data_IF_896071585563
#
_entry.id   IF_896071585563
#
_cell.length_a   1.000
_cell.length_b   1.000
_cell.length_c   1.000
_cell.angle_alpha   90.00
_cell.angle_beta   90.00
_cell.angle_gamma   90.00
#
_symmetry.space_group_name_H-M   'P 1'
#
loop_
_entity.id
_entity.type
_entity.pdbx_description
1 polymer ?
#
# COMPACT_ATOMS: atom_id res chain seq x y z
N UNK A 1 -14.27 3.39 -20.61
CA UNK A 1 -12.73 3.19 -18.95
C UNK A 1 -12.66 1.50 -18.55
N UNK A 2 -13.94 1.10 -18.33
CA UNK A 2 -14.06 -0.21 -17.68
C UNK A 2 -13.56 -1.10 -18.66
N UNK A 3 -13.60 -1.00 -20.29
CA UNK A 3 -13.60 -1.83 -21.20
C UNK A 3 -11.43 -2.44 -21.33
N UNK A 4 -11.16 -1.20 -21.50
CA UNK A 4 -10.19 -1.11 -21.00
C UNK A 4 -8.96 -1.30 -19.84
N UNK A 5 -9.67 -1.03 -18.78
CA UNK A 5 -9.15 -1.80 -17.63
C UNK A 5 -9.28 -3.14 -17.37
N UNK A 6 -10.34 -3.94 -18.23
CA UNK A 6 -10.82 -5.27 -18.06
C UNK A 6 -9.95 -6.07 -19.33
N UNK A 7 -9.34 -5.39 -20.07
CA UNK A 7 -8.76 -5.87 -21.16
C UNK A 7 -7.10 -5.61 -20.93
N UNK A 8 -6.58 -4.72 -19.78
CA UNK A 8 -5.56 -4.75 -18.98
C UNK A 8 -5.16 -6.06 -18.06
N UNK A 9 -5.69 -5.81 -17.76
CA UNK A 9 -6.09 -6.87 -16.18
C UNK A 9 -6.14 -8.43 -16.98
N UNK A 10 -7.03 -8.75 -18.11
CA UNK A 10 -7.24 -9.55 -18.74
C UNK A 10 -6.18 -10.48 -19.00
N UNK A 11 -5.05 -9.50 -19.42
CA UNK A 11 -3.71 -9.78 -19.82
C UNK A 11 -2.55 -10.19 -18.57
N UNK A 12 -2.86 -9.77 -17.92
CA UNK A 12 -2.16 -9.75 -16.33
C UNK A 12 -2.64 -11.01 -15.37
N UNK A 13 -3.71 -11.48 -15.99
CA UNK A 13 -4.32 -12.50 -15.37
C UNK A 13 -3.75 -13.65 -15.23
N UNK A 14 -3.09 -14.14 -16.03
CA UNK A 14 -1.92 -15.39 -16.14
C UNK A 14 -1.15 -15.14 -14.47
N UNK A 15 -0.18 -14.30 -15.31
CA UNK A 15 0.65 -14.06 -13.85
C UNK A 15 -0.15 -13.56 -12.34
N UNK A 16 -1.14 -12.83 -12.17
CA UNK A 16 -1.94 -13.09 -11.19
C UNK A 16 -2.33 -14.42 -10.57
N UNK A 17 -2.84 -15.24 -11.52
CA UNK A 17 -2.80 -16.41 -11.10
C UNK A 17 -1.63 -17.44 -10.70
N UNK A 18 -0.57 -17.10 -11.28
CA UNK A 18 0.50 -17.56 -10.54
C UNK A 18 1.25 -17.08 -9.68
N UNK A 19 0.55 -15.66 -8.79
CA UNK A 19 1.30 -14.87 -8.03
C UNK A 19 0.39 -16.20 -6.38
N UNK A 20 -0.65 -16.61 -6.89
CA UNK A 20 -1.43 -16.84 -5.58
C UNK A 20 -2.60 -16.14 -5.16
N UNK A 21 -2.53 -15.08 -5.41
CA UNK A 21 -3.42 -14.20 -5.18
C UNK A 21 -4.79 -13.81 -5.63
N UNK A 22 -5.65 -13.72 -5.07
CA UNK A 22 -7.25 -13.08 -5.99
C UNK A 22 -6.78 -12.15 -6.98
N UNK A 23 -7.66 -11.84 -7.83
CA UNK A 23 -7.67 -10.49 -8.85
C UNK A 23 -8.04 -9.60 -8.35
N UNK A 24 -8.97 -9.70 -7.00
CA UNK A 24 -9.88 -8.48 -6.51
C UNK A 24 -8.45 -8.53 -5.00
N UNK A 25 -8.06 -9.00 -4.61
CA UNK A 25 -7.03 -8.53 -3.68
C UNK A 25 -5.72 -7.92 -4.16
N UNK A 26 -5.41 -8.28 -5.26
CA UNK A 26 -4.30 -7.73 -6.21
C UNK A 26 -5.02 -6.11 -6.56
N UNK A 27 -5.94 -6.07 -6.99
CA UNK A 27 -6.61 -4.87 -7.54
C UNK A 27 -6.26 -3.53 -6.16
N UNK A 28 -7.05 -4.54 -5.37
CA UNK A 28 -6.71 -3.69 -3.86
C UNK A 28 -6.00 -2.94 -3.58
N UNK A 29 -4.57 -4.08 -3.34
CA UNK A 29 -2.90 -3.81 -2.76
C UNK A 29 -2.40 -2.68 -3.74
N UNK A 30 -2.60 -3.00 -5.43
CA UNK A 30 -2.39 -2.10 -6.13
C UNK A 30 -2.98 -0.88 -6.29
N UNK A 31 -4.13 -0.51 -5.74
CA UNK A 31 -4.85 1.02 -5.26
C UNK A 31 -4.14 1.70 -4.57
N UNK A 32 -3.43 0.30 -3.16
CA UNK A 32 -2.91 1.43 -2.14
C UNK A 32 -1.15 1.86 -2.42
N UNK A 33 -0.66 0.93 -3.24
CA UNK A 33 0.72 1.24 -3.95
C UNK A 33 0.33 2.78 -4.79
N UNK A 34 -0.31 2.97 -5.54
CA UNK A 34 -0.62 4.16 -6.62
C UNK A 34 -0.75 5.19 -6.23
N UNK A 35 -1.29 4.85 -4.48
CA UNK A 35 -1.15 6.74 -3.71
C UNK A 35 -0.09 6.46 -2.88
N UNK A 36 0.60 5.35 -2.55
CA UNK A 36 1.39 5.14 -1.98
C UNK A 36 3.11 5.59 -2.13
N UNK A 37 3.53 5.25 -3.88
CA UNK A 37 4.26 5.51 -4.24
C UNK A 37 4.52 5.68 -5.67
N UNK A 38 5.51 6.75 -6.34
CA UNK A 38 5.65 7.59 -7.58
C UNK A 38 6.15 6.52 -8.71
N UNK A 39 7.23 6.02 -8.15
CA UNK A 39 8.09 5.20 -8.88
C UNK A 39 7.99 3.51 -8.81
N UNK A 40 8.23 2.73 -10.05
CA UNK A 40 8.11 0.97 -9.86
C UNK A 40 8.77 0.37 -8.83
N UNK A 41 10.13 0.92 -8.64
CA UNK A 41 11.04 0.07 -7.72
C UNK A 41 10.43 0.38 -6.31
N UNK A 42 10.19 2.09 -6.19
CA UNK A 42 9.54 1.65 -5.02
C UNK A 42 7.73 0.98 -4.67
N UNK A 43 7.01 1.01 -5.57
CA UNK A 43 5.98 0.20 -5.53
C UNK A 43 6.07 -0.95 -5.15
N UNK A 44 7.43 -1.57 -5.90
CA UNK A 44 7.90 -3.29 -5.37
C UNK A 44 8.36 -3.61 -4.08
N UNK A 45 8.92 -2.41 -3.62
CA UNK A 45 9.25 -2.66 -2.29
C UNK A 45 8.15 -2.73 -1.19
N UNK A 46 7.26 -1.52 -1.38
CA UNK A 46 6.49 -1.38 -0.58
C UNK A 46 5.19 -2.71 -1.02
N UNK A 47 5.01 -3.13 -1.71
CA UNK A 47 4.47 -4.30 -2.13
C UNK A 47 4.52 -5.29 -1.47
N UNK A 48 5.89 -5.52 -1.18
CA UNK A 48 6.57 -6.73 -0.38
C UNK A 48 6.46 -6.54 1.10
N UNK A 49 6.56 -4.90 1.70
CA UNK A 49 6.34 -4.87 3.08
C UNK A 49 4.68 -5.05 2.93
N UNK A 50 3.66 -4.69 2.64
CA UNK A 50 2.22 -4.60 2.28
C UNK A 50 1.93 -6.48 2.65
N UNK A 51 2.18 -6.92 1.05
CA UNK A 51 2.01 -8.41 1.28
C UNK A 51 2.18 -9.19 2.66
N UNK A 52 4.00 -8.99 2.88
CA UNK A 52 3.90 -9.44 4.47
C UNK A 52 3.51 -9.29 5.65
N UNK A 53 3.14 -8.01 5.55
CA UNK A 53 2.48 -7.66 6.82
C UNK A 53 1.04 -8.22 7.11
N UNK A 54 0.08 -8.45 5.75
CA UNK A 54 -1.18 -9.01 5.68
C UNK A 54 -0.67 -10.54 5.66
N UNK A 55 0.18 -11.69 5.24
CA UNK A 55 0.62 -12.97 5.65
C UNK A 55 0.62 -12.72 7.48
N UNK A 56 1.56 -11.99 8.23
CA UNK A 56 1.87 -12.12 9.05
C UNK A 56 0.65 -11.71 10.11
N UNK A 57 -0.45 -11.01 9.55
CA UNK A 57 -1.65 -10.78 10.59
C UNK A 57 -1.55 -9.31 10.90
N UNK A 58 -0.62 -8.61 10.41
CA UNK A 58 -0.53 -7.25 10.88
C UNK A 58 -1.15 -6.08 10.11
N UNK A 59 -1.41 -4.92 10.53
CA UNK A 59 -2.42 -3.97 9.92
C UNK A 59 -1.66 -3.57 9.15
N UNK A 60 -2.00 -3.10 7.69
CA UNK A 60 -1.36 -2.18 6.83
C UNK A 60 -0.79 -0.83 7.20
N UNK A 61 -1.71 -0.37 7.66
CA UNK A 61 -1.25 1.19 8.06
C UNK A 61 -1.17 2.00 7.24
N UNK A 62 -1.64 1.94 6.36
CA UNK A 62 -1.14 2.91 4.78
C UNK A 62 -2.45 4.74 4.79
N UNK A 63 -1.60 4.91 5.09
CA UNK A 63 -2.12 6.85 4.96
C UNK A 63 -3.50 6.71 4.05
N UNK A 64 -2.99 6.36 2.31
CA UNK A 64 -3.60 6.60 1.74
C UNK A 64 -5.18 6.15 1.73
N UNK A 65 -5.60 5.63 2.88
CA UNK A 65 -7.02 5.27 2.95
C UNK A 65 -7.74 6.54 3.64
N UNK A 66 -7.61 7.32 3.69
CA UNK A 66 -8.17 8.36 5.17
C UNK A 66 -8.70 9.38 3.58
N UNK A 67 -8.16 10.19 2.67
CA UNK A 67 -9.07 10.44 2.00
C UNK A 67 -9.78 9.79 1.07
N UNK A 68 -9.76 8.36 0.98
CA UNK A 68 -11.01 7.65 0.36
C UNK A 68 -11.95 7.77 1.89
N UNK A 69 -11.67 7.92 3.01
CA UNK A 69 -12.62 7.88 4.26
C UNK A 69 -13.44 8.89 5.01
N UNK A 70 -12.40 10.25 4.72
CA UNK A 70 -13.12 11.49 5.47
C UNK A 70 -12.23 12.81 4.60
N UNK A 71 -12.04 12.13 3.38
CA UNK A 71 -11.48 13.51 1.99
C UNK A 71 -10.51 14.52 2.88
N UNK A 72 -9.63 14.09 3.93
CA UNK A 72 -8.12 14.34 4.30
C UNK A 72 -7.37 13.65 3.82
N UNK A 73 -6.44 14.86 3.79
CA UNK A 73 -4.83 14.20 3.07
C UNK A 73 -3.99 14.00 4.22
N UNK A 74 -3.01 13.32 3.82
CA UNK A 74 -1.70 12.60 5.02
C UNK A 74 -1.54 13.04 6.05
N UNK A 75 -0.73 14.71 5.29
CA UNK A 75 -0.29 15.73 5.96
C UNK A 75 -1.46 16.40 6.93
N UNK A 76 -2.90 16.27 7.11
CA UNK A 76 -4.21 17.01 7.71
C UNK A 76 -4.40 15.69 9.34
N UNK A 77 -3.96 14.72 9.19
CA UNK A 77 -4.71 13.13 9.97
C UNK A 77 -4.16 13.59 11.34
N UNK A 78 -4.96 13.43 12.15
CA UNK A 78 -4.54 13.95 13.91
C UNK A 78 -4.79 12.11 14.21
N UNK A 79 -4.37 12.21 15.32
CA UNK A 79 -4.57 10.25 16.34
C UNK A 79 -5.98 10.15 15.89
N UNK A 80 -7.05 11.35 16.24
CA UNK A 80 -8.25 10.44 16.29
C UNK A 80 -8.37 10.29 14.98
N UNK A 81 -7.81 10.66 14.07
CA UNK A 81 -8.85 10.46 12.29
C UNK A 81 -8.22 8.85 12.64
N UNK A 82 -7.35 8.52 12.62
CA UNK A 82 -6.26 6.96 13.13
C UNK A 82 -7.43 6.04 13.48
N UNK A 83 -8.17 6.46 14.61
CA UNK A 83 -8.87 5.78 15.11
C UNK A 83 -10.78 5.59 14.59
N UNK A 84 -10.84 6.50 13.60
CA UNK A 84 -11.82 6.10 13.22
C UNK A 84 -12.43 4.70 12.52
N UNK A 85 -13.30 4.72 13.36
CA UNK A 85 -14.52 3.16 12.59
C UNK A 85 -14.60 3.18 11.61
N UNK A 86 -14.56 2.63 10.79
CA UNK A 86 -14.37 2.34 8.97
C UNK A 86 -13.75 0.90 8.61
N UNK A 87 -14.55 0.39 7.69
CA UNK A 87 -14.27 -0.54 6.58
C UNK A 87 -12.97 -0.67 6.51
N UNK A 88 -12.70 0.90 5.65
CA UNK A 88 -11.28 0.93 4.64
C UNK A 88 -10.29 1.11 5.92
N UNK A 89 -10.22 1.32 7.04
CA UNK A 89 -9.12 1.91 8.15
C UNK A 89 -8.52 0.61 8.42
N UNK A 90 -6.98 0.84 7.56
CA UNK A 90 -5.74 -0.15 7.66
C UNK A 90 -5.44 0.12 8.79
N UNK A 91 -5.38 0.74 10.01
CA UNK A 91 -4.62 0.89 11.07
C UNK A 91 -5.81 0.47 12.07
N UNK A 92 -6.58 0.65 12.17
CA UNK A 92 -7.43 -0.95 13.17
C UNK A 92 -8.22 -2.57 12.87
N UNK A 93 -8.38 -1.96 11.62
CA UNK A 93 -8.79 -3.20 10.65
C UNK A 93 -7.48 -4.29 9.90
N UNK A 94 -7.36 -5.53 10.63
CA UNK A 94 -6.58 -6.04 9.83
C UNK A 94 -6.80 -6.59 8.29
N UNK A 95 -5.93 -7.00 7.41
CA UNK A 95 -6.19 -7.45 6.19
C UNK A 95 -6.32 -6.54 5.35
N UNK A 96 -6.64 -6.35 3.92
CA UNK A 96 -7.04 -5.56 2.74
C UNK A 96 -8.23 -5.08 3.05
N UNK A 97 -8.43 -3.56 2.90
CA UNK A 97 -9.76 -2.98 2.67
C UNK A 97 -10.80 -3.62 1.81
N UNK A 98 -12.38 -3.75 1.73
CA UNK A 98 -13.15 -4.28 1.03
C UNK A 98 -12.86 -4.22 -0.34
N UNK A 99 -12.60 -3.27 -1.09
CA UNK A 99 -12.50 -2.81 -2.54
C UNK A 99 -11.16 -1.63 -2.51
N UNK A 100 -10.92 -1.22 -3.97
CA UNK A 100 -9.85 -0.63 -3.88
C UNK A 100 -9.97 0.89 -3.27
N UNK A 101 -8.89 1.64 -3.17
CA UNK A 101 -9.45 3.50 -2.96
C UNK A 101 -9.23 4.15 -3.98
N UNK A 102 -8.58 3.71 -4.91
CA UNK A 102 -8.13 4.40 -6.19
C UNK A 102 -8.36 3.19 -7.73
N UNK A 103 -8.24 4.18 -9.26
CA UNK A 103 -8.26 2.95 -10.25
C UNK A 103 -6.43 3.03 -10.77
N UNK A 104 -6.15 1.78 -9.92
CA UNK A 104 -4.55 1.81 -10.52
C UNK A 104 -4.26 1.45 -11.58
N UNK A 105 -3.22 2.22 -12.19
CA UNK A 105 -2.15 1.86 -13.47
C UNK A 105 -1.80 0.54 -13.37
N UNK A 106 -1.58 0.14 -14.39
CA UNK A 106 -0.81 -1.41 -15.14
C UNK A 106 0.57 -1.45 -14.10
N UNK A 107 1.36 -0.33 -13.90
CA UNK A 107 2.67 -0.18 -13.36
C UNK A 107 2.36 -0.46 -11.56
N UNK A 108 0.84 -0.52 -11.31
CA UNK A 108 1.26 -0.35 -9.88
C UNK A 108 0.45 -1.84 -9.77
N UNK A 109 -0.42 -2.51 -11.22
CA UNK A 109 -0.89 -4.14 -10.38
C UNK A 109 1.17 -5.31 -11.26
N UNK A 110 1.56 -4.63 -11.68
CA UNK A 110 2.24 -5.09 -11.97
C UNK A 110 3.47 -5.40 -10.67
N UNK A 111 3.77 -4.32 -9.81
CA UNK A 111 4.36 -4.16 -9.41
C UNK A 111 3.28 -4.73 -7.77
N UNK A 112 2.50 -4.83 -7.66
CA UNK A 112 1.48 -5.61 -6.93
C UNK A 112 1.94 -7.12 -7.15
N UNK A 113 2.15 -7.82 -8.14
CA UNK A 113 2.51 -9.21 -8.48
C UNK A 113 3.65 -9.96 -8.73
N UNK A 114 4.54 -8.36 -8.25
CA UNK A 114 5.88 -8.69 -8.63
C UNK A 114 6.92 -7.87 -7.23
N UNK A 115 6.46 -8.33 -5.98
CA UNK A 115 7.13 -7.32 -5.20
C UNK A 115 8.24 -7.95 -5.02
N UNK A 116 9.45 -7.08 -4.13
CA UNK A 116 10.77 -7.38 -4.10
C UNK A 116 10.95 -7.58 -2.53
N UNK A 117 11.39 -8.78 -2.46
CA UNK A 117 11.50 -9.60 -1.61
C UNK A 117 13.01 -9.01 -0.27
N UNK A 118 12.25 -8.09 0.47
CA UNK A 118 13.17 -7.39 1.26
C UNK A 118 12.81 -7.61 2.66
N UNK A 119 13.62 -7.29 3.78
CA UNK A 119 13.71 -7.80 5.43
C UNK A 119 12.89 -6.66 6.08
N UNK A 120 12.18 -5.76 5.06
CA UNK A 120 11.25 -4.30 5.44
C UNK A 120 10.12 -4.97 5.83
N UNK A 121 9.82 -4.46 7.27
CA UNK A 121 8.39 -3.71 7.44
C UNK A 121 7.91 -2.91 7.96
N UNK A 122 8.56 -1.55 7.43
CA UNK A 122 8.47 -0.08 8.12
C UNK A 122 8.56 0.30 6.67
N UNK A 123 8.35 1.42 6.47
CA UNK A 123 8.73 2.67 5.30
C UNK A 123 7.70 3.96 6.17
N UNK A 124 8.31 5.19 5.48
CA UNK A 124 8.40 6.47 5.37
C UNK A 124 8.68 7.44 4.38
N UNK A 125 7.82 7.95 3.64
CA UNK A 125 8.41 9.19 3.11
C UNK A 125 9.15 10.77 3.56
N UNK A 126 9.96 10.81 3.11
CA UNK A 126 10.29 12.11 4.40
C UNK A 126 9.80 13.97 3.34
N UNK A 127 10.17 14.90 3.17
CA UNK A 127 9.78 16.24 2.79
C UNK A 127 10.38 16.20 1.92
N UNK A 128 11.94 15.67 0.75
CA UNK A 128 12.24 15.87 -0.09
C UNK A 128 11.42 14.30 -1.17
N UNK A 129 10.63 13.57 -0.67
CA UNK A 129 10.02 12.18 -1.13
C UNK A 129 10.34 11.24 -1.66
N UNK A 130 11.63 11.39 -0.61
CA UNK A 130 13.11 10.26 -0.59
C UNK A 130 12.74 9.40 0.44
N UNK A 131 12.32 7.54 -0.10
CA UNK A 131 11.48 6.61 0.75
C UNK A 131 12.82 6.52 1.90
N UNK A 132 12.74 5.93 2.92
CA UNK A 132 13.27 4.96 3.71
C UNK A 132 12.35 4.45 4.45
N UNK A 133 13.09 2.56 4.84
CA UNK A 133 12.72 1.23 5.28
C UNK A 133 13.67 0.95 6.54
N UNK A 134 12.18 0.54 6.76
CA UNK A 134 13.04 -0.29 8.22
C UNK A 134 12.45 -1.58 8.71
N UNK A 135 13.55 -2.74 9.44
CA UNK A 135 13.22 -3.94 9.71
C UNK A 135 12.42 -3.86 10.77
N UNK A 136 12.57 -3.11 11.90
CA UNK A 136 12.24 -3.18 13.30
C UNK A 136 10.99 -1.97 13.13
N UNK A 137 10.93 -1.60 14.52
CA UNK A 137 9.79 -0.73 14.39
C UNK A 137 10.53 0.64 15.38
N UNK A 138 11.60 -0.04 15.86
CA UNK A 138 13.01 1.07 16.68
C UNK A 138 13.96 1.23 15.41
N UNK A 139 13.66 0.82 14.59
CA UNK A 139 14.13 1.45 13.21
C UNK A 139 13.68 2.66 12.75
N UNK A 140 12.19 2.18 12.30
CA UNK A 140 11.20 3.16 12.03
C UNK A 140 11.09 4.12 12.78
N UNK A 141 10.92 4.24 14.34
CA UNK A 141 11.49 5.74 14.93
C UNK A 141 12.93 6.39 14.94
N UNK A 142 13.72 5.53 14.24
CA UNK A 142 15.00 6.24 14.23
C UNK A 142 15.26 7.06 12.73
N UNK A 143 14.33 6.41 11.74
CA UNK A 143 14.11 7.14 10.55
C UNK A 143 13.32 8.12 10.45
N UNK A 144 12.37 8.40 11.35
CA UNK A 144 11.38 9.43 11.85
C UNK A 144 11.65 10.27 12.44
N UNK A 145 12.35 10.31 13.51
CA UNK A 145 13.67 11.28 14.02
C UNK A 145 14.75 12.07 13.28
N UNK A 146 15.11 11.40 12.44
CA UNK A 146 16.27 11.59 11.69
C UNK A 146 15.82 12.32 10.53
N UNK A 147 14.23 11.99 9.76
CA UNK A 147 14.17 12.27 7.74
C UNK A 147 12.70 13.31 8.42
N UNK A 148 11.99 13.15 9.68
CA UNK A 148 10.57 13.97 9.65
C UNK A 148 11.04 14.78 10.83
N UNK A 149 11.63 16.07 11.03
CA UNK A 149 12.24 16.44 11.85
C UNK A 149 11.39 17.64 11.35
#
# INVERSE_FOLDING_TARGET
MKENFIEKISTTAPAIKDFGESVHDVVVMASLLEKEARTMETREVIAGILWKRLKDGMPLQVDAVFPYINGKNTFQLSLEDLQVDHPYNTYTRKGLPPGPIANPGLDAIIAAINPEDTPYYFYLSDKEGMMHYARTFDGHLANKARYLR
#
